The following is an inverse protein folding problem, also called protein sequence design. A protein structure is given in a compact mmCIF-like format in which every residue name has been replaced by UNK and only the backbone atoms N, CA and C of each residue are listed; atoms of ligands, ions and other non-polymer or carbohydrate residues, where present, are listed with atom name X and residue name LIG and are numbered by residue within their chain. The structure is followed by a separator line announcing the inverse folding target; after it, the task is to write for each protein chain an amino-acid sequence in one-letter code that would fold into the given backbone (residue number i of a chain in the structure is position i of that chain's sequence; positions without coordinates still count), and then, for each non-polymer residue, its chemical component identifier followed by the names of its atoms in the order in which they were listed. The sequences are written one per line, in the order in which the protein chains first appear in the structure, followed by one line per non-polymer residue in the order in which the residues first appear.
data_IF_246060554265
#
_entry.id   IF_246060554265
#
_cell.length_a   1.000
_cell.length_b   1.000
_cell.length_c   1.000
_cell.angle_alpha   90.00
_cell.angle_beta   90.00
_cell.angle_gamma   90.00
#
_symmetry.space_group_name_H-M   'P 1'
#
loop_
_entity.id
_entity.type
_entity.pdbx_description
1 polymer ?
#
# COMPACT_ATOMS: atom_id res chain seq x y z
N UNK A 1 9.66 8.00 7.58
CA UNK A 1 9.82 7.12 6.41
C UNK A 1 9.39 8.68 5.20
N UNK A 2 10.42 8.81 4.35
CA UNK A 2 10.28 9.69 3.12
C UNK A 2 9.42 9.07 1.95
N UNK A 3 9.30 9.53 1.42
CA UNK A 3 8.83 9.22 -0.13
C UNK A 3 9.44 8.40 -1.45
N UNK A 4 10.92 8.48 -1.20
CA UNK A 4 12.08 8.03 -2.01
C UNK A 4 11.86 6.87 -1.16
N UNK A 5 12.42 6.61 0.17
CA UNK A 5 12.79 5.30 0.91
C UNK A 5 11.20 4.87 0.76
N UNK A 6 10.06 5.22 0.69
CA UNK A 6 8.80 4.49 0.51
C UNK A 6 8.66 3.59 -0.83
N UNK A 7 8.91 4.29 -2.07
CA UNK A 7 9.36 3.76 -3.29
C UNK A 7 10.23 3.31 -3.40
N UNK A 8 11.18 3.07 -3.66
CA UNK A 8 12.19 1.91 -3.08
C UNK A 8 12.13 0.86 -2.13
N UNK A 9 11.36 1.02 -1.34
CA UNK A 9 10.88 -0.02 -0.47
C UNK A 9 9.90 -0.87 -1.62
N UNK A 10 9.17 -0.26 -1.92
CA UNK A 10 7.75 -0.52 -2.39
C UNK A 10 7.97 -1.33 -4.47
N UNK A 11 9.21 -0.85 -4.45
CA UNK A 11 9.84 -1.11 -6.01
C UNK A 11 10.78 -2.44 -5.55
N UNK A 12 11.90 -2.42 -4.51
CA UNK A 12 12.10 -4.00 -4.22
C UNK A 12 11.49 -5.58 -4.48
N UNK A 13 10.02 -5.24 -4.09
CA UNK A 13 9.45 -6.42 -3.69
C UNK A 13 9.14 -6.79 -5.52
N UNK A 14 8.54 -8.03 -5.46
CA UNK A 14 8.92 -9.03 -6.72
C UNK A 14 7.57 -8.34 -7.55
N UNK A 15 7.63 -7.99 -8.26
CA UNK A 15 6.97 -8.07 -9.73
C UNK A 15 5.75 -6.55 -9.54
N UNK A 16 6.34 -5.99 -8.58
CA UNK A 16 5.92 -4.40 -8.39
C UNK A 16 6.06 -3.26 -9.70
N UNK A 17 5.15 -2.38 -10.02
CA UNK A 17 5.45 -1.14 -10.78
C UNK A 17 4.74 0.03 -10.31
N UNK A 18 5.26 1.26 -10.64
CA UNK A 18 4.89 1.74 -10.52
C UNK A 18 3.61 2.84 -11.85
N UNK A 19 3.13 3.49 -11.68
CA UNK A 19 2.50 4.31 -12.46
C UNK A 19 1.73 6.01 -11.94
N UNK A 20 1.04 6.53 -12.45
CA UNK A 20 0.12 8.11 -12.37
C UNK A 20 -0.63 8.07 -13.06
N UNK A 21 -1.72 6.89 -13.17
CA UNK A 21 -2.92 6.98 -13.71
C UNK A 21 -4.11 7.55 -13.02
N UNK A 22 -3.92 8.58 -12.05
CA UNK A 22 -4.88 9.50 -11.69
C UNK A 22 -4.25 11.05 -11.66
N UNK A 23 -3.95 10.97 -12.92
CA UNK A 23 -2.88 12.32 -13.22
C UNK A 23 -1.51 12.07 -12.05
N UNK A 24 -0.68 13.36 -12.86
CA UNK A 24 1.31 13.33 -12.58
C UNK A 24 1.16 13.37 -11.36
N UNK A 25 0.14 13.78 -10.07
CA UNK A 25 1.01 13.84 -8.75
C UNK A 25 0.20 12.81 -7.86
N UNK A 26 -0.31 11.66 -8.62
CA UNK A 26 -0.69 10.39 -7.81
C UNK A 26 0.38 9.40 -7.97
N UNK A 27 0.61 9.00 -7.22
CA UNK A 27 1.69 7.70 -7.40
C UNK A 27 1.01 6.44 -7.09
N UNK A 28 0.60 5.22 -7.51
CA UNK A 28 0.54 4.36 -7.52
C UNK A 28 1.11 3.30 -7.79
N UNK A 29 1.44 2.21 -6.67
CA UNK A 29 1.80 0.84 -7.16
C UNK A 29 1.11 0.03 -7.54
N UNK A 30 1.59 -0.99 -7.90
CA UNK A 30 1.24 -2.19 -8.08
C UNK A 30 1.77 -3.41 -7.99
N UNK A 31 1.14 -4.92 -8.15
CA UNK A 31 2.00 -6.10 -8.21
C UNK A 31 0.59 -6.48 -9.07
N UNK A 32 1.60 -6.96 -10.28
CA UNK A 32 0.83 -8.00 -10.93
C UNK A 32 -0.14 -6.93 -11.95
N UNK A 33 0.10 -5.67 -12.06
CA UNK A 33 -0.84 -4.53 -12.58
C UNK A 33 -2.53 -4.68 -11.22
N UNK A 34 -2.10 -4.87 -10.28
CA UNK A 34 -3.20 -4.72 -9.55
C UNK A 34 -2.58 -3.65 -7.82
N UNK A 35 -3.12 -2.53 -7.66
CA UNK A 35 -3.00 -1.95 -7.00
C UNK A 35 -2.97 -2.15 -5.42
N UNK A 36 -1.78 -1.93 -4.49
CA UNK A 36 -1.55 -2.10 -3.07
C UNK A 36 -1.61 -1.01 -2.66
N UNK A 37 -0.63 0.05 -3.03
CA UNK A 37 -0.45 1.08 -2.47
C UNK A 37 -0.73 2.82 -3.43
N UNK A 38 -1.26 3.80 -3.06
CA UNK A 38 -1.58 5.11 -3.47
C UNK A 38 -1.15 6.16 -2.78
N UNK A 39 -0.27 7.26 -2.96
CA UNK A 39 0.10 8.05 -2.55
C UNK A 39 0.08 9.47 -3.38
N UNK A 40 0.40 10.73 -2.52
CA UNK A 40 0.58 11.94 -3.27
C UNK A 40 2.51 12.23 -3.70
N UNK A 41 2.44 12.70 -4.70
CA UNK A 41 4.14 12.82 -5.15
C UNK A 41 4.15 14.35 -4.70
N UNK A 42 3.01 15.33 -4.50
CA UNK A 42 3.69 16.91 -4.42
C UNK A 42 3.26 16.64 -2.81
N UNK A 43 2.65 16.04 -2.42
CA UNK A 43 1.85 15.85 -0.87
C UNK A 43 1.79 14.94 -0.60
N UNK A 44 2.98 14.36 -0.30
CA UNK A 44 2.87 13.17 0.60
C UNK A 44 2.59 12.99 2.00
N UNK A 45 1.19 13.13 2.22
CA UNK A 45 0.76 13.37 3.78
C UNK A 45 -0.06 12.04 4.28
N UNK A 46 -0.33 11.06 3.21
CA UNK A 46 -0.54 9.52 3.83
C UNK A 46 0.06 8.87 2.43
N UNK A 47 -0.30 7.52 2.65
CA UNK A 47 -0.07 6.39 2.12
C UNK A 47 -1.39 5.64 2.54
N UNK A 48 -2.42 5.39 1.25
CA UNK A 48 -3.38 4.53 1.36
C UNK A 48 -2.88 2.82 0.83
N UNK A 49 -3.28 1.88 2.02
CA UNK A 49 -2.77 0.29 1.80
C UNK A 49 -3.91 -0.27 1.94
N UNK A 50 -3.92 -0.97 1.01
CA UNK A 50 -4.78 -2.35 1.23
C UNK A 50 -4.65 -2.97 2.66
N UNK A 51 -5.85 -3.58 3.20
CA UNK A 51 -5.61 -4.05 4.68
C UNK A 51 -7.00 -5.02 4.91
N UNK A 52 -6.95 -5.78 5.63
CA UNK A 52 -8.18 -6.92 5.83
C UNK A 52 -8.95 -6.18 6.75
N UNK A 53 -10.37 -6.29 6.82
CA UNK A 53 -11.42 -5.21 7.50
C UNK A 53 -11.21 -5.54 8.84
N UNK A 54 -10.99 -6.81 9.78
CA UNK A 54 -10.61 -6.80 11.01
C UNK A 54 -9.76 -6.26 11.85
N UNK A 55 -8.61 -6.38 10.96
CA UNK A 55 -7.56 -5.87 10.97
C UNK A 55 -7.49 -4.48 11.61
N UNK A 56 -8.06 -3.64 9.64
CA UNK A 56 -8.33 -2.50 9.07
C UNK A 56 -9.08 -1.66 10.60
N UNK A 57 -10.02 -2.46 11.13
CA UNK A 57 -10.70 -1.57 12.43
C UNK A 57 -9.63 -1.94 13.72
N UNK A 58 -9.59 -2.77 14.41
CA UNK A 58 -8.41 -2.64 15.41
C UNK A 58 -7.35 -2.16 15.34
N UNK A 59 -7.06 -1.57 14.09
CA UNK A 59 -5.92 -0.52 13.81
C UNK A 59 -5.91 0.99 13.85
N UNK A 60 -7.23 1.11 13.57
CA UNK A 60 -7.86 2.73 13.63
C UNK A 60 -8.26 3.13 14.93
N UNK A 61 -8.26 1.85 16.01
CA UNK A 61 -8.31 2.43 17.69
C UNK A 61 -7.02 2.44 17.69
N UNK A 62 -6.29 1.69 17.65
CA UNK A 62 -4.96 1.43 18.60
C UNK A 62 -3.79 2.64 17.91
N UNK A 63 -3.75 2.79 16.52
CA UNK A 63 -2.75 3.66 16.24
C UNK A 63 -3.13 5.13 15.51
N UNK A 64 -3.45 6.02 16.44
CA UNK A 64 -3.69 7.12 15.96
C UNK A 64 -3.36 7.79 14.39
N UNK A 65 -2.24 7.65 13.86
CA UNK A 65 -2.07 8.15 12.56
C UNK A 65 -2.89 6.91 11.98
N UNK A 66 -3.44 6.10 11.76
CA UNK A 66 -4.04 5.32 10.68
C UNK A 66 -5.85 5.49 10.33
N UNK A 67 -6.07 6.06 9.65
CA UNK A 67 -7.50 6.71 9.38
C UNK A 67 -8.54 5.77 8.34
N UNK A 68 -9.30 5.91 8.35
CA UNK A 68 -9.82 5.06 6.97
C UNK A 68 -9.45 5.87 5.37
N UNK A 69 -9.67 4.74 5.18
CA UNK A 69 -8.70 4.81 3.60
C UNK A 69 -9.79 6.31 2.63
N UNK A 70 -9.31 6.99 2.25
CA UNK A 70 -9.30 8.18 1.14
C UNK A 70 -9.54 8.30 0.29
N UNK A 71 -11.03 8.06 -0.47
CA UNK A 71 -11.46 7.90 -1.92
C UNK A 71 -11.25 6.04 -2.18
N UNK A 72 -10.91 5.42 -1.35
CA UNK A 72 -11.04 3.86 -0.99
C UNK A 72 -12.52 3.44 -0.49
N UNK A 73 -12.64 2.03 -0.70
CA UNK A 73 -13.67 1.51 0.49
C UNK A 73 -12.94 1.32 1.98
N UNK A 74 -13.32 1.90 2.38
CA UNK A 74 -13.10 1.84 4.15
C UNK A 74 -13.15 0.98 4.85
N UNK A 75 -13.66 -0.57 4.24
CA UNK A 75 -13.58 -1.50 5.11
C UNK A 75 -12.45 -2.18 4.56
N UNK A 76 -11.76 -1.89 3.70
CA UNK A 76 -10.62 -2.76 3.26
C UNK A 76 -9.42 -1.96 2.52
N UNK A 77 -8.87 -0.33 3.31
CA UNK A 77 -8.08 0.18 3.17
C UNK A 77 -8.25 1.46 4.25
N UNK A 78 -6.80 1.42 4.46
CA UNK A 78 -6.38 2.94 5.33
C UNK A 78 -5.24 3.74 4.84
N UNK A 79 -5.53 4.99 5.46
CA UNK A 79 -4.48 5.61 5.01
C UNK A 79 -3.47 6.24 5.96
N UNK A 80 -2.48 5.80 5.57
CA UNK A 80 -1.62 5.73 6.79
C UNK A 80 -0.61 6.98 6.73
N UNK A 81 -0.86 8.06 7.83
CA UNK A 81 0.18 9.05 7.68
C UNK A 81 1.45 8.94 7.85
N UNK A 82 2.40 9.61 7.34
CA UNK A 82 3.69 10.12 6.61
C UNK A 82 4.34 10.97 7.72
N UNK A 83 3.50 12.13 8.56
CA UNK A 83 3.98 12.41 9.38
C UNK A 83 4.77 11.94 10.95
N UNK A 84 5.37 10.35 10.69
CA UNK A 84 6.06 10.10 11.96
C UNK A 84 5.07 9.52 12.98
N UNK A 85 3.54 9.74 13.05
CA UNK A 85 2.38 9.45 13.93
C UNK A 85 2.34 7.52 14.18
N UNK A 86 2.97 6.91 13.10
CA UNK A 86 2.91 5.53 12.94
C UNK A 86 4.73 5.47 13.07
N UNK A 87 5.00 4.24 13.50
CA UNK A 87 6.30 3.72 14.37
C UNK A 87 7.18 3.58 12.44
N UNK A 88 8.28 3.46 12.16
CA UNK A 88 8.48 2.98 11.04
C UNK A 88 8.39 1.67 10.55
N UNK A 89 8.68 0.99 11.73
CA UNK A 89 8.30 -0.87 11.58
C UNK A 89 6.91 -0.59 11.38
N UNK A 90 5.66 -0.63 11.62
CA UNK A 90 4.67 -0.88 11.17
C UNK A 90 4.22 -0.30 10.40
N UNK A 91 4.53 1.06 9.94
CA UNK A 91 4.84 1.39 8.32
C UNK A 91 4.97 0.60 7.25
N UNK A 92 6.20 -0.37 7.65
CA UNK A 92 6.70 -1.74 7.08
C UNK A 92 5.76 -2.81 6.85
N UNK A 93 5.25 -3.02 7.91
CA UNK A 93 4.52 -4.29 8.23
C UNK A 93 3.26 -3.83 7.20
N UNK A 94 2.61 -3.13 7.17
CA UNK A 94 1.52 -2.12 6.38
C UNK A 94 1.60 -2.49 5.11
N UNK A 95 2.59 -2.21 4.60
CA UNK A 95 2.73 -2.17 3.38
C UNK A 95 3.23 -3.92 2.90
N UNK A 96 3.83 -4.33 3.65
CA UNK A 96 4.07 -5.67 3.07
C UNK A 96 2.90 -6.71 3.12
N UNK A 97 1.92 -6.31 4.41
CA UNK A 97 0.51 -6.96 4.15
C UNK A 97 -0.17 -6.22 3.14
N UNK A 98 -0.50 -4.79 2.73
CA UNK A 98 -0.95 -4.60 1.74
C UNK A 98 -0.88 -5.50 -0.17
N UNK A 99 0.36 -5.36 -0.05
CA UNK A 99 0.93 -6.19 -1.00
C UNK A 99 0.83 -7.60 -1.11
N UNK A 100 0.83 -8.41 0.36
CA UNK A 100 0.80 -9.89 0.14
C UNK A 100 -0.49 -10.61 0.37
N UNK A 101 -1.77 -9.57 0.66
CA UNK A 101 -3.19 -9.57 0.13
C UNK A 101 -3.56 -9.37 -1.31
N UNK A 102 -3.00 -8.49 -1.96
CA UNK A 102 -3.09 -8.55 -3.24
C UNK A 102 -2.61 -9.55 -4.04
N UNK A 103 -1.23 -10.29 -3.86
CA UNK A 103 -0.87 -11.14 -4.36
C UNK A 103 -1.53 -12.65 -4.34
N UNK A 104 -2.24 -12.94 -2.91
CA UNK A 104 -2.94 -13.58 -2.53
C UNK A 104 -4.50 -13.64 -3.20
N UNK A 105 -4.61 -12.81 -3.38
CA UNK A 105 -6.23 -12.29 -4.33
C UNK A 105 -5.89 -12.54 -5.74
N UNK A 106 -4.43 -12.78 -5.90
CA UNK A 106 -4.26 -12.76 -7.67
C UNK A 106 -5.35 -13.96 -8.23
N UNK A 107 -5.63 -14.33 -9.65
CA UNK A 107 -6.29 -15.54 -10.06
C UNK A 107 -5.07 -16.07 -10.44
N UNK A 108 -5.33 -17.64 -10.60
CA UNK A 108 -4.22 -19.00 -10.16
C UNK A 108 -3.19 -18.53 -11.60
N UNK A 109 -3.53 -17.97 -12.90
CA UNK A 109 -2.59 -18.04 -13.98
C UNK A 109 -1.51 -16.66 -13.23
N UNK A 110 -1.93 -15.89 -13.01
CA UNK A 110 -1.16 -14.83 -12.61
C UNK A 110 -0.22 -15.06 -11.28
N UNK A 111 -0.75 -15.56 -10.60
CA UNK A 111 0.22 -16.17 -8.91
C UNK A 111 1.38 -17.13 -9.86
N UNK A 112 0.88 -18.17 -11.10
CA UNK A 112 1.49 -18.58 -11.27
C UNK A 112 2.83 -17.97 -12.06
N UNK A 113 2.58 -17.11 -12.97
CA UNK A 113 3.19 -15.86 -13.83
C UNK A 113 4.11 -15.11 -12.01
N UNK A 114 3.87 -14.42 -11.61
CA UNK A 114 4.60 -13.67 -10.23
C UNK A 114 5.43 -14.56 -9.60
N UNK A 115 4.84 -15.92 -9.25
CA UNK A 115 5.79 -17.40 -8.46
C UNK A 115 7.01 -17.54 -9.73
N UNK A 116 7.14 -17.44 -10.84
CA UNK A 116 8.40 -17.90 -11.88
C UNK A 116 8.82 -16.17 -12.54
N UNK A 117 8.07 -15.06 -11.29
CA UNK A 117 9.49 -14.18 -11.53
C UNK A 117 10.49 -14.23 -10.73
N UNK A 118 12.08 -13.61 -10.65
CA UNK A 118 13.17 -13.95 -10.45
C UNK A 118 12.87 -12.23 -9.81
#
# INVERSE_FOLDING_TARGET
MYIDEFREYCLAKKGVTEDTPFGPDTLVLKVMNKIFAITGLDHYEFVNLKCDPEYAAELREREIGIKPGWHMNKAHWNSVMTNGTVSEKLFKELIDHSYDLIVESLPKKLKEEWAAMK
#
